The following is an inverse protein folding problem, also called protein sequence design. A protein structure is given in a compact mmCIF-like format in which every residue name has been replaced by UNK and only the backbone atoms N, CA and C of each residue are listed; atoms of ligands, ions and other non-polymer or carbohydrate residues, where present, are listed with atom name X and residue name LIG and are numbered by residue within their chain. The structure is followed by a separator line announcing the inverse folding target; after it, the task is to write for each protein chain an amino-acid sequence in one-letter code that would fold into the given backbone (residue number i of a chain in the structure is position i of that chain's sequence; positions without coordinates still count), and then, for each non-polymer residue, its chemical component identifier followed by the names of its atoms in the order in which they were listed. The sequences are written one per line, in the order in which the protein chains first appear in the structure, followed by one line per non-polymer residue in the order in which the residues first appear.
data_IF_561679646725
#
_entry.id   IF_561679646725
#
_cell.length_a   1.000
_cell.length_b   1.000
_cell.length_c   1.000
_cell.angle_alpha   90.00
_cell.angle_beta   90.00
_cell.angle_gamma   90.00
#
_symmetry.space_group_name_H-M   'P 1'
#
loop_
_entity.id
_entity.type
_entity.pdbx_description
1 polymer ?
#
# COMPACT_ATOMS: atom_id res chain seq x y z
N UNK A 1 12.67 -11.86 2.26
CA UNK A 1 11.64 -11.52 1.41
C UNK A 1 11.74 -11.78 0.08
N UNK A 2 12.26 -12.25 -0.64
CA UNK A 2 12.88 -13.47 -1.72
C UNK A 2 12.04 -14.48 -1.36
N UNK A 3 12.16 -15.34 -0.49
CA UNK A 3 12.23 -16.64 -0.04
C UNK A 3 10.49 -16.60 0.41
N UNK A 4 10.14 -15.80 0.99
CA UNK A 4 8.45 -15.38 0.90
C UNK A 4 7.63 -15.34 0.04
N UNK A 5 8.13 -14.59 -0.54
CA UNK A 5 7.34 -14.50 -1.99
C UNK A 5 7.17 -15.06 -3.18
N UNK A 6 8.54 -16.01 -3.22
CA UNK A 6 9.23 -17.20 -4.24
C UNK A 6 9.73 -16.19 -5.46
N UNK A 7 9.77 -14.51 -5.35
CA UNK A 7 10.06 -14.02 -6.35
C UNK A 7 10.98 -12.44 -6.11
N UNK A 8 12.10 -12.20 -6.43
CA UNK A 8 12.64 -10.73 -5.92
C UNK A 8 11.38 -9.50 -6.42
N UNK A 9 10.86 -9.73 -7.35
CA UNK A 9 9.75 -8.63 -8.29
C UNK A 9 8.42 -8.79 -7.21
N UNK A 10 8.17 -9.72 -7.02
CA UNK A 10 6.87 -9.91 -6.24
C UNK A 10 7.28 -9.13 -4.48
N UNK A 11 8.51 -9.66 -4.04
CA UNK A 11 9.07 -8.67 -2.95
C UNK A 11 9.35 -7.10 -3.02
N UNK A 12 9.43 -6.55 -3.88
CA UNK A 12 9.71 -5.68 -4.59
C UNK A 12 7.91 -4.55 -4.47
N UNK A 13 7.23 -5.10 -5.43
CA UNK A 13 6.45 -4.94 -5.48
C UNK A 13 5.21 -4.49 -4.24
N UNK A 14 5.26 -5.16 -3.13
CA UNK A 14 4.79 -5.71 -2.18
C UNK A 14 5.67 -4.60 -0.71
N UNK A 15 6.56 -4.45 -1.30
CA UNK A 15 7.26 -2.90 -0.13
C UNK A 15 7.07 -2.38 -1.00
N UNK A 16 7.03 -1.82 -2.16
CA UNK A 16 6.28 -0.48 -2.81
C UNK A 16 4.98 -0.18 -2.79
N UNK A 17 3.84 -1.17 -2.66
CA UNK A 17 2.53 -0.59 -2.49
C UNK A 17 2.17 -0.74 -0.87
N UNK A 18 2.96 -1.15 0.07
CA UNK A 18 3.25 -0.86 1.45
C UNK A 18 3.30 0.18 2.06
N UNK A 19 4.46 0.63 1.08
CA UNK A 19 5.39 2.17 1.64
C UNK A 19 4.19 2.80 0.78
N UNK A 20 3.88 3.14 0.18
CA UNK A 20 3.45 4.25 -0.64
C UNK A 20 2.06 4.41 -1.16
N UNK A 21 1.26 3.25 -1.03
CA UNK A 21 0.05 2.96 -1.38
C UNK A 21 -0.40 2.44 -2.92
N UNK A 22 -1.74 3.52 -3.16
CA UNK A 22 -1.45 2.69 -4.72
C UNK A 22 -1.22 3.44 -6.11
N UNK A 23 -0.85 2.53 -7.08
CA UNK A 23 -0.27 3.02 -7.79
C UNK A 23 -0.44 1.54 -9.15
N UNK A 24 -0.16 2.51 -10.29
CA UNK A 24 -0.36 2.01 -11.99
C UNK A 24 0.55 1.01 -12.20
N UNK A 25 0.45 -0.15 -12.76
CA UNK A 25 1.35 -1.01 -13.12
C UNK A 25 2.95 -0.29 -13.18
N UNK A 26 2.08 0.24 -15.23
CA UNK A 26 3.74 0.93 -15.54
C UNK A 26 4.62 2.12 -14.49
N UNK A 27 3.89 2.85 -13.40
CA UNK A 27 4.52 3.21 -12.30
C UNK A 27 4.85 2.68 -11.38
N UNK A 28 4.66 1.38 -10.83
CA UNK A 28 5.40 0.59 -10.36
C UNK A 28 6.88 -0.17 -10.82
N UNK A 29 6.52 -0.80 -11.89
CA UNK A 29 7.40 -0.96 -13.21
C UNK A 29 8.76 -0.14 -13.31
N UNK A 30 8.36 1.30 -13.71
CA UNK A 30 9.54 2.60 -13.37
C UNK A 30 10.34 2.93 -12.18
N UNK A 31 9.03 2.52 -11.11
CA UNK A 31 10.40 2.44 -9.50
C UNK A 31 11.01 1.67 -9.46
N UNK A 32 10.99 0.29 -9.39
CA UNK A 32 11.42 -0.81 -8.89
C UNK A 32 12.78 -1.52 -9.78
N UNK A 33 12.41 -0.74 -11.19
CA UNK A 33 13.65 -1.24 -12.32
C UNK A 33 13.42 -2.15 -12.66
N UNK A 34 11.96 -2.62 -13.38
CA UNK A 34 11.91 -3.49 -13.85
C UNK A 34 11.12 -3.88 -14.94
N UNK A 35 11.26 -4.50 -16.18
CA UNK A 35 10.22 -4.35 -17.06
C UNK A 35 8.67 -4.53 -16.75
N UNK A 36 7.60 -4.06 -17.47
CA UNK A 36 6.39 -3.54 -17.31
C UNK A 36 5.89 -5.13 -17.31
N UNK A 37 6.07 -5.91 -18.71
CA UNK A 37 5.89 -7.20 -18.99
C UNK A 37 6.07 -8.27 -17.58
N UNK A 38 7.41 -7.93 -16.88
CA UNK A 38 7.74 -8.91 -15.45
C UNK A 38 6.89 -8.53 -14.49
N UNK A 39 6.55 -6.96 -14.52
CA UNK A 39 5.90 -6.44 -12.82
C UNK A 39 4.18 -6.66 -13.32
N UNK A 40 3.82 -6.82 -14.42
CA UNK A 40 2.71 -7.32 -14.78
C UNK A 40 2.22 -9.20 -14.60
N UNK A 41 3.33 -9.65 -14.93
CA UNK A 41 2.77 -11.11 -14.50
C UNK A 41 3.19 -11.15 -13.17
N UNK A 42 4.09 -10.66 -12.61
CA UNK A 42 4.13 -10.75 -10.79
C UNK A 42 2.33 -9.83 -10.44
N UNK A 43 2.22 -8.42 -10.84
CA UNK A 43 0.71 -8.01 -10.16
C UNK A 43 -0.25 -8.92 -10.62
N UNK A 44 -0.30 -9.91 -11.28
CA UNK A 44 -0.87 -11.26 -11.99
C UNK A 44 -1.32 -12.04 -10.79
N UNK A 45 -0.17 -12.32 -10.55
CA UNK A 45 0.02 -13.79 -9.44
C UNK A 45 -0.52 -12.67 -7.89
N UNK A 46 0.36 -11.95 -7.54
CA UNK A 46 0.00 -11.34 -6.19
C UNK A 46 -1.41 -11.19 -6.16
N UNK A 47 -2.34 -11.31 -7.39
CA UNK A 47 -3.88 -10.60 -7.55
C UNK A 47 -4.37 -12.22 -6.79
N UNK A 48 -4.02 -13.43 -7.97
CA UNK A 48 -4.54 -14.36 -7.87
C UNK A 48 -4.25 -14.72 -6.49
N UNK A 49 -3.33 -14.50 -5.85
CA UNK A 49 -3.05 -14.93 -4.12
C UNK A 49 -3.73 -13.66 -3.27
N UNK A 50 -4.54 -13.02 -3.94
CA UNK A 50 -5.46 -12.57 -2.84
C UNK A 50 -4.34 -11.63 -1.80
N UNK A 51 -3.08 -10.92 -2.18
CA UNK A 51 -2.02 -9.90 -1.53
C UNK A 51 -2.44 -8.64 -2.07
N UNK A 52 -2.71 -8.16 -3.68
CA UNK A 52 -2.88 -7.19 -3.96
C UNK A 52 -4.57 -7.28 -4.52
N UNK A 53 -5.18 -5.92 -4.52
CA UNK A 53 -6.68 -5.29 -5.07
C UNK A 53 -5.81 -4.40 -6.01
N UNK A 54 -6.66 -4.78 -7.65
CA UNK A 54 -6.94 -3.97 -8.25
C UNK A 54 -7.66 -3.39 -8.35
N UNK A 55 -7.86 -1.90 -9.15
CA UNK A 55 -8.87 -0.60 -9.30
C UNK A 55 -9.20 -0.67 -10.76
N UNK A 56 -10.22 -0.92 -11.33
CA UNK A 56 -10.59 -0.40 -12.49
C UNK A 56 -11.10 1.09 -12.62
N UNK A 57 -10.45 1.61 -13.42
CA UNK A 57 -11.02 3.30 -13.46
C UNK A 57 -10.53 4.21 -12.48
N UNK A 58 -9.24 4.61 -12.24
CA UNK A 58 -8.43 4.53 -12.77
C UNK A 58 -7.76 3.08 -12.37
N UNK A 59 -6.92 2.93 -13.62
CA UNK A 59 -6.06 1.04 -13.14
C UNK A 59 -5.00 1.21 -12.21
N UNK A 60 -5.45 0.86 -11.12
CA UNK A 60 -4.31 1.08 -9.86
C UNK A 60 -4.22 0.04 -9.10
N UNK A 61 -3.44 -0.66 -8.51
CA UNK A 61 -2.82 -1.56 -7.65
C UNK A 61 -2.76 -1.21 -5.96
N UNK A 62 -2.98 -1.89 -5.63
CA UNK A 62 -3.23 -1.67 -3.90
C UNK A 62 -3.01 -3.12 -3.13
N UNK A 63 -2.07 -3.32 -1.54
CA UNK A 63 -2.65 -4.17 -0.91
C UNK A 63 -3.90 -4.80 -0.68
N UNK A 64 -4.14 -5.72 -0.62
CA UNK A 64 -5.57 -5.82 -0.21
C UNK A 64 -5.50 -5.91 1.18
N UNK A 65 -6.65 -4.99 2.10
CA UNK A 65 -6.59 -4.91 3.00
C UNK A 65 -7.26 -5.91 3.94
N UNK A 66 -8.37 -6.81 3.21
CA UNK A 66 -8.52 -8.31 3.39
C UNK A 66 -8.17 -9.48 3.13
N UNK A 67 -6.58 -9.20 2.99
CA UNK A 67 -6.05 -10.61 3.27
C UNK A 67 -5.79 -10.47 4.58
N UNK A 68 -5.95 -12.27 5.09
CA UNK A 68 -6.09 -12.60 6.96
C UNK A 68 -4.57 -12.59 6.99
N UNK A 69 -4.24 -12.24 6.84
CA UNK A 69 -2.20 -11.89 6.97
C UNK A 69 -1.68 -10.66 7.13
N UNK A 70 -2.95 -9.57 6.73
CA UNK A 70 -2.52 -8.47 6.31
C UNK A 70 -1.44 -7.22 7.36
N UNK A 71 -1.74 -7.71 8.54
CA UNK A 71 -1.19 -6.64 9.41
C UNK A 71 0.14 -7.71 9.56
N UNK A 72 0.15 -8.63 9.45
CA UNK A 72 1.99 -9.22 9.36
C UNK A 72 2.44 -9.09 8.16
N UNK A 73 1.91 -8.98 7.19
CA UNK A 73 2.57 -8.44 5.77
C UNK A 73 2.74 -6.86 5.65
N UNK A 74 2.03 -5.97 6.68
CA UNK A 74 2.37 -4.74 6.91
C UNK A 74 3.60 -4.75 7.90
N UNK A 75 3.72 -5.27 9.03
CA UNK A 75 4.57 -4.94 9.90
C UNK A 75 6.32 -6.00 8.91
N UNK A 76 5.89 -6.97 8.06
CA UNK A 76 6.96 -7.59 7.75
C UNK A 76 7.64 -6.53 6.47
N UNK A 77 6.70 -5.74 5.37
CA UNK A 77 7.52 -5.09 5.08
C UNK A 77 8.25 -3.59 5.57
N UNK A 78 7.45 -2.83 6.73
CA UNK A 78 7.94 -2.17 7.78
C UNK A 78 9.49 -2.27 8.07
N UNK A 79 9.52 -3.73 8.99
CA UNK A 79 10.49 -4.51 9.49
C UNK A 79 11.68 -3.95 7.80
N UNK A 80 11.29 -4.78 6.68
CA UNK A 80 12.33 -4.99 5.62
C UNK A 80 12.81 -3.30 4.94
N UNK A 81 11.80 -2.72 5.28
CA UNK A 81 12.12 -1.21 4.75
C UNK A 81 13.03 -0.77 5.69
N UNK A 82 13.15 -0.64 6.88
CA UNK A 82 14.14 -0.32 7.72
C UNK A 82 15.05 -0.08 7.87
N UNK A 83 15.88 -1.89 7.09
CA UNK A 83 16.76 -2.45 7.85
C UNK A 83 17.71 -1.91 6.31
N UNK A 84 17.01 -1.30 4.93
CA UNK A 84 17.15 -0.73 4.21
C UNK A 84 17.22 0.84 4.44
N UNK A 85 18.79 1.29 5.47
CA UNK A 85 18.51 3.05 5.69
C UNK A 85 18.90 3.79 4.72
N UNK A 86 19.07 3.74 3.46
CA UNK A 86 18.89 4.34 2.38
C UNK A 86 18.11 4.68 1.36
N UNK A 87 16.69 4.72 1.80
CA UNK A 87 15.54 4.49 0.56
C UNK A 87 14.42 5.55 1.70
N UNK A 88 14.80 6.84 2.59
CA UNK A 88 13.97 8.06 2.49
C UNK A 88 14.67 9.02 1.74
N UNK A 89 14.96 9.46 0.92
CA UNK A 89 15.78 10.49 0.26
C UNK A 89 14.37 11.80 -0.11
N UNK A 90 13.03 11.32 -0.65
CA UNK A 90 11.86 11.67 -0.76
C UNK A 90 10.44 11.98 -0.32
N UNK A 91 10.22 11.56 0.62
CA UNK A 91 9.34 12.27 0.75
C UNK A 91 8.95 13.60 0.71
N UNK A 92 8.42 13.77 -0.14
CA UNK A 92 7.58 15.22 -0.56
C UNK A 92 6.94 15.38 0.81
N UNK A 93 7.07 16.72 1.37
CA UNK A 93 5.99 16.98 2.72
C UNK A 93 4.83 16.92 2.40
N UNK A 94 4.11 17.09 1.44
CA UNK A 94 2.90 16.73 1.20
C UNK A 94 1.93 15.59 1.19
N UNK A 95 2.17 14.55 1.53
CA UNK A 95 1.22 13.52 1.57
C UNK A 95 2.05 12.46 2.76
N UNK A 96 2.52 12.51 4.00
CA UNK A 96 2.47 12.25 4.97
C UNK A 96 1.08 11.01 5.18
N UNK A 97 0.59 10.62 4.53
CA UNK A 97 -0.70 9.90 5.47
C UNK A 97 0.08 9.82 7.16
N UNK A 98 -0.53 10.20 8.13
CA UNK A 98 0.11 10.86 9.48
C UNK A 98 -1.01 9.11 10.01
N UNK A 99 0.59 8.65 10.97
CA UNK A 99 0.45 7.62 11.37
C UNK A 99 -1.05 7.57 12.70
N UNK A 100 -1.31 8.88 13.02
CA UNK A 100 -2.85 8.87 13.62
C UNK A 100 -3.65 8.90 12.46
N UNK A 101 -3.54 9.65 11.77
CA UNK A 101 -4.62 9.09 10.79
C UNK A 101 -5.26 7.99 10.76
N UNK A 102 -3.94 7.25 10.20
CA UNK A 102 -4.08 5.33 10.30
C UNK A 102 -4.77 5.01 10.85
N UNK A 103 -4.52 5.02 12.32
CA UNK A 103 -5.05 4.98 13.80
C UNK A 103 -6.15 5.63 13.91
N UNK A 104 -6.73 6.95 13.53
CA UNK A 104 -8.07 7.62 13.26
C UNK A 104 -9.49 6.42 12.44
N UNK A 105 -8.66 6.12 10.94
CA UNK A 105 -9.47 5.14 10.35
C UNK A 105 -10.10 3.79 11.01
N UNK A 106 -8.65 2.68 12.10
CA UNK A 106 -9.13 1.55 12.44
C UNK A 106 -9.78 2.18 13.70
N UNK A 107 -9.75 3.18 14.44
CA UNK A 107 -10.74 3.91 15.73
C UNK A 107 -12.36 4.02 14.93
N UNK A 108 -12.30 4.54 14.45
CA UNK A 108 -13.55 4.77 13.33
C UNK A 108 -14.41 3.73 12.81
N UNK A 109 -13.53 2.58 11.73
CA UNK A 109 -13.66 1.28 11.71
C UNK A 109 -14.42 0.24 12.42
N UNK A 110 -14.01 0.46 13.91
CA UNK A 110 -14.75 -0.22 14.97
C UNK A 110 -15.42 0.70 15.76
N UNK A 111 -16.41 1.39 15.13
CA UNK A 111 -17.08 2.11 15.51
C UNK A 111 -18.43 2.24 14.81
N UNK A 112 -18.42 1.18 14.04
CA UNK A 112 -19.34 1.30 13.31
C UNK A 112 -21.45 0.50 13.96
N UNK A 113 -21.64 2.32 14.40
CA UNK A 113 -22.82 2.19 14.73
C UNK A 113 -23.46 3.52 15.36
N UNK A 114 -23.19 4.87 14.79
CA UNK A 114 -24.20 5.98 14.88
C UNK A 114 -23.42 6.73 13.67
N UNK A 115 -24.81 7.44 12.94
CA UNK A 115 -24.03 8.40 12.01
C UNK A 115 -22.35 9.10 11.73
N UNK A 116 -21.77 8.87 11.38
CA UNK A 116 -20.41 9.22 10.44
C UNK A 116 -21.07 10.52 9.55
N UNK A 117 -20.41 11.78 9.36
CA UNK A 117 -20.50 12.73 8.53
C UNK A 117 -19.67 12.14 7.65
N UNK A 118 -20.26 12.73 6.23
CA UNK A 118 -18.87 12.21 5.30
C UNK A 118 -17.54 12.75 5.44
N UNK A 119 -16.69 11.48 4.90
CA UNK A 119 -15.52 11.75 5.35
C UNK A 119 -15.00 13.21 5.11
N UNK A 120 -15.19 13.53 3.53
CA UNK A 120 -15.14 14.90 2.96
C UNK A 120 -15.07 15.94 3.91
N UNK A 121 -15.84 16.24 5.09
CA UNK A 121 -16.46 17.17 5.85
C UNK A 121 -16.14 17.43 6.76
N UNK A 122 -15.11 15.93 7.75
CA UNK A 122 -14.15 16.48 8.90
C UNK A 122 -13.01 16.45 8.28
N UNK A 123 -12.38 16.15 7.08
CA UNK A 123 -11.21 16.80 6.57
C UNK A 123 -11.03 18.08 6.16
N UNK A 124 -12.29 19.05 5.72
CA UNK A 124 -12.63 20.36 6.03
C UNK A 124 -12.35 21.05 7.29
N UNK A 125 -13.02 20.72 8.32
CA UNK A 125 -12.83 20.82 9.76
C UNK A 125 -11.62 21.32 10.38
N UNK A 126 -10.90 20.27 9.79
CA UNK A 126 -9.33 19.95 10.68
C UNK A 126 -7.99 20.75 9.86
N UNK A 127 -8.34 20.69 8.46
CA UNK A 127 -7.56 21.64 7.74
C UNK A 127 -7.69 22.67 6.86
N UNK A 128 -8.69 23.63 7.54
CA UNK A 128 -9.29 24.99 7.27
C UNK A 128 -9.03 26.09 8.26
#
# INVERSE_FOLDING_TARGET
MKEIFGSETKARIIKFLGMRGGYSGRQIAAHIGKSPTQVFKALHQLKKNSLIKQFYNPNYYTLNPHYHYFDELVALVYKASQTEKKYLPHLEEKRRIDPFFIYQIVKLRGRAKTHIPKLSDLLRQYYA
#
